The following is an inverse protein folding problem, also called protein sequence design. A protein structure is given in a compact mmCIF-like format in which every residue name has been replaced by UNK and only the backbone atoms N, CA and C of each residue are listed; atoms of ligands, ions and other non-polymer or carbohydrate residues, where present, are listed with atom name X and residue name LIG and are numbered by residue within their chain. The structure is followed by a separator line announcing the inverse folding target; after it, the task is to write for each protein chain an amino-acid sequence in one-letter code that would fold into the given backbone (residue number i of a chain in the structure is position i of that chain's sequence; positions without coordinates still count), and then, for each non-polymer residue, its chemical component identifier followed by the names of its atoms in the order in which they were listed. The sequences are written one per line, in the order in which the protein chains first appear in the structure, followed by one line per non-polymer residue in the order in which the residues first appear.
data_IF_945895577282
#
_entry.id   IF_945895577282
#
_cell.length_a   1.000
_cell.length_b   1.000
_cell.length_c   1.000
_cell.angle_alpha   90.00
_cell.angle_beta   90.00
_cell.angle_gamma   90.00
#
_symmetry.space_group_name_H-M   'P 1'
#
loop_
_entity.id
_entity.type
_entity.pdbx_description
1 polymer ?
#
# COMPACT_ATOMS: atom_id res chain seq x y z
N UNK A 1 27.23 -5.75 28.40
CA UNK A 1 25.74 -5.88 28.89
C UNK A 1 25.50 -7.31 28.16
N UNK A 2 24.55 -8.17 28.48
CA UNK A 2 23.71 -8.90 27.73
C UNK A 2 23.19 -8.41 26.33
N UNK A 3 23.52 -9.23 25.60
CA UNK A 3 22.68 -9.00 24.19
C UNK A 3 20.78 -9.11 24.56
N UNK A 4 20.27 -8.00 23.96
CA UNK A 4 18.44 -8.27 24.53
C UNK A 4 18.19 -8.42 22.82
N UNK A 5 17.14 -9.11 22.92
CA UNK A 5 16.36 -9.39 21.45
C UNK A 5 14.75 -9.35 22.13
N UNK A 6 14.32 -8.98 20.58
CA UNK A 6 12.78 -9.17 20.37
C UNK A 6 12.43 -10.12 18.96
N UNK A 7 11.16 -10.82 19.53
CA UNK A 7 10.69 -11.80 18.27
C UNK A 7 9.31 -11.96 18.38
N UNK A 8 8.96 -12.48 16.91
CA UNK A 8 7.11 -12.42 16.65
C UNK A 8 7.47 -13.71 16.73
N UNK A 9 6.52 -14.58 17.06
CA UNK A 9 6.18 -15.87 16.68
C UNK A 9 4.57 -15.61 16.41
N UNK A 10 3.87 -16.85 15.16
CA UNK A 10 3.01 -17.10 15.25
C UNK A 10 2.75 -18.47 15.95
N UNK A 11 1.32 -18.93 15.79
CA UNK A 11 1.04 -19.82 16.12
C UNK A 11 0.30 -20.53 14.98
N UNK A 12 0.81 -22.07 15.14
CA UNK A 12 0.00 -22.72 13.47
C UNK A 12 -1.01 -23.14 13.50
N UNK A 13 -2.19 -23.21 14.74
CA UNK A 13 -3.48 -23.38 14.68
C UNK A 13 -4.02 -22.14 14.44
N UNK A 14 -3.47 -20.94 14.64
CA UNK A 14 -4.49 -19.38 14.74
C UNK A 14 -2.97 -18.25 14.15
N UNK A 15 -3.51 -19.15 12.58
CA UNK A 15 -2.13 -17.96 11.97
C UNK A 15 -2.78 -16.73 11.70
N UNK A 16 -3.85 -15.89 12.26
CA UNK A 16 -4.30 -14.45 12.84
C UNK A 16 -3.31 -13.64 13.68
N UNK A 17 -2.83 -14.41 14.60
CA UNK A 17 -2.19 -14.04 15.97
C UNK A 17 -0.87 -14.67 16.02
N UNK A 18 -0.12 -13.43 17.24
CA UNK A 18 1.08 -13.28 17.11
C UNK A 18 1.33 -13.19 18.60
N UNK A 19 2.31 -13.69 19.25
CA UNK A 19 3.02 -12.99 20.11
C UNK A 19 4.40 -12.43 19.86
N UNK A 20 4.44 -11.56 20.56
CA UNK A 20 5.95 -10.57 20.50
C UNK A 20 6.21 -11.07 22.30
N UNK A 21 7.78 -11.43 22.03
CA UNK A 21 8.38 -12.03 23.06
C UNK A 21 9.88 -11.36 23.30
N UNK A 22 10.33 -10.48 24.56
CA UNK A 22 11.62 -10.19 24.73
C UNK A 22 12.68 -11.51 25.56
N UNK A 23 14.54 -11.82 25.31
CA UNK A 23 14.93 -12.24 25.81
C UNK A 23 16.14 -11.80 25.18
N UNK A 24 16.67 -12.20 26.48
CA UNK A 24 18.44 -12.19 26.58
C UNK A 24 19.12 -13.60 25.94
N UNK A 25 18.77 -14.60 25.70
CA UNK A 25 19.08 -16.06 25.09
C UNK A 25 17.88 -16.30 24.27
N UNK A 26 18.41 -15.98 22.54
CA UNK A 26 17.60 -16.32 21.69
C UNK A 26 17.46 -17.78 21.29
N UNK A 27 19.06 -18.17 21.40
CA UNK A 27 19.30 -19.34 21.17
C UNK A 27 18.50 -20.60 21.63
N UNK A 28 18.37 -20.32 23.21
CA UNK A 28 17.47 -20.81 23.74
C UNK A 28 16.17 -20.87 23.53
N UNK A 29 15.53 -19.80 23.03
CA UNK A 29 14.01 -19.60 23.04
C UNK A 29 14.26 -20.17 21.43
N UNK A 30 14.65 -19.53 20.54
CA UNK A 30 14.35 -20.57 19.08
C UNK A 30 14.19 -22.25 19.37
N UNK A 31 15.04 -22.87 20.69
CA UNK A 31 14.98 -24.18 20.90
C UNK A 31 13.78 -24.33 21.49
N UNK A 32 13.06 -24.03 22.52
CA UNK A 32 12.22 -24.20 23.15
C UNK A 32 10.96 -24.32 21.97
N UNK A 33 10.40 -23.66 21.26
CA UNK A 33 9.75 -23.39 20.31
C UNK A 33 9.48 -24.46 18.90
N UNK A 34 10.94 -24.51 19.03
CA UNK A 34 11.11 -25.66 18.33
C UNK A 34 10.99 -27.00 18.33
N UNK A 35 11.58 -27.24 19.88
CA UNK A 35 11.23 -28.77 20.23
C UNK A 35 10.08 -28.74 21.12
N UNK A 36 9.08 -29.46 20.11
CA UNK A 36 8.24 -30.34 20.45
C UNK A 36 8.16 -31.89 20.20
N UNK A 37 9.02 -32.45 20.69
CA UNK A 37 8.52 -33.91 20.53
C UNK A 37 7.45 -34.03 21.51
N UNK A 38 6.07 -34.58 21.39
CA UNK A 38 5.32 -35.77 22.06
C UNK A 38 3.93 -34.05 22.78
N UNK A 39 3.99 -33.17 22.27
CA UNK A 39 2.46 -32.08 22.46
C UNK A 39 1.56 -31.94 21.26
N UNK A 40 0.61 -31.50 21.63
CA UNK A 40 -0.74 -31.98 20.27
C UNK A 40 -0.39 -30.75 19.47
N UNK A 41 -0.46 -30.14 18.30
CA UNK A 41 -0.77 -29.45 17.19
C UNK A 41 -1.54 -28.12 17.88
N UNK A 42 -1.49 -27.95 19.23
CA UNK A 42 -2.01 -26.35 19.76
C UNK A 42 -1.04 -25.91 20.35
N UNK A 43 0.34 -26.51 20.40
CA UNK A 43 1.70 -25.57 20.95
C UNK A 43 3.08 -25.25 20.15
N UNK A 44 2.48 -25.31 18.60
CA UNK A 44 3.39 -25.30 17.70
C UNK A 44 3.51 -23.44 17.19
N UNK A 45 4.61 -22.99 17.14
CA UNK A 45 4.82 -21.45 16.40
C UNK A 45 5.88 -21.53 15.66
N UNK A 46 5.69 -20.72 14.97
CA UNK A 46 6.87 -20.01 13.79
C UNK A 46 7.45 -18.99 14.22
N UNK A 47 9.00 -18.87 13.61
CA UNK A 47 9.16 -17.24 14.12
C UNK A 47 9.20 -16.62 13.03
N UNK A 48 8.28 -15.59 13.37
CA UNK A 48 8.05 -14.57 11.74
C UNK A 48 9.05 -13.91 11.90
N UNK A 49 9.60 -13.46 13.35
CA UNK A 49 10.71 -12.19 13.15
C UNK A 49 11.60 -11.92 14.17
N UNK A 50 13.21 -11.98 14.36
CA UNK A 50 13.83 -11.66 15.30
C UNK A 50 14.64 -10.40 15.16
N UNK A 51 15.37 -9.92 16.14
CA UNK A 51 15.89 -8.58 16.00
C UNK A 51 17.07 -8.43 17.23
N UNK A 52 17.82 -8.24 17.53
CA UNK A 52 18.57 -7.48 18.49
C UNK A 52 18.25 -5.98 18.52
N UNK A 53 18.24 -5.93 20.02
CA UNK A 53 17.21 -4.56 20.49
C UNK A 53 18.51 -3.87 21.53
N UNK A 54 18.83 -2.58 21.28
CA UNK A 54 19.42 -1.57 22.77
C UNK A 54 18.90 -1.95 24.29
N UNK A 55 17.16 -1.49 24.08
CA UNK A 55 16.33 -1.51 25.15
C UNK A 55 14.98 -2.60 24.79
N UNK A 56 15.22 -4.06 25.10
CA UNK A 56 14.17 -4.66 24.75
C UNK A 56 12.38 -4.24 25.29
N UNK A 57 12.78 -3.82 26.81
CA UNK A 57 11.57 -3.82 27.78
C UNK A 57 10.91 -2.30 26.89
N UNK A 58 11.49 -1.59 26.91
CA UNK A 58 11.25 -0.13 25.73
C UNK A 58 10.30 -0.48 24.74
N UNK A 59 11.13 -0.69 23.94
CA UNK A 59 10.17 -1.10 22.18
C UNK A 59 9.56 -2.03 22.76
N UNK A 60 8.97 -3.07 23.59
CA UNK A 60 7.92 -3.65 23.77
C UNK A 60 6.97 -3.27 24.72
N UNK A 61 7.25 -2.35 25.25
CA UNK A 61 5.90 -1.30 25.99
C UNK A 61 5.43 -0.68 24.82
N UNK A 62 6.44 0.30 24.08
CA UNK A 62 5.97 1.04 22.90
C UNK A 62 4.91 0.72 22.13
N UNK A 63 5.54 -0.69 21.78
CA UNK A 63 4.75 -0.98 20.84
C UNK A 63 3.30 -1.75 20.99
N UNK A 64 3.45 -2.15 22.71
CA UNK A 64 2.15 -2.15 23.18
C UNK A 64 1.37 -1.33 23.48
N UNK A 65 1.67 -0.22 23.23
CA UNK A 65 1.19 0.97 22.89
C UNK A 65 0.34 1.07 22.35
N UNK A 66 1.36 1.44 21.68
CA UNK A 66 1.26 1.95 19.85
C UNK A 66 -0.20 1.03 19.44
N UNK A 67 -0.02 -0.47 19.32
CA UNK A 67 -0.98 -1.16 18.64
C UNK A 67 -2.29 -1.74 20.40
N UNK A 68 -2.60 -1.29 21.22
CA UNK A 68 -3.14 -1.40 21.99
C UNK A 68 -4.29 -2.25 21.49
N UNK A 69 -4.95 -1.35 21.19
CA UNK A 69 -6.49 -1.50 19.75
C UNK A 69 -6.62 -2.82 19.28
N UNK A 70 -5.32 -3.46 18.87
CA UNK A 70 -5.00 -4.68 18.12
C UNK A 70 -4.69 -5.75 18.99
N UNK A 71 -4.79 -5.73 20.36
CA UNK A 71 -4.30 -6.80 21.84
C UNK A 71 -5.62 -7.36 22.04
N UNK A 72 -5.81 -8.33 22.57
CA UNK A 72 -6.76 -9.45 23.09
C UNK A 72 -5.92 -9.35 24.53
N UNK A 73 -7.12 -8.79 24.89
CA UNK A 73 -7.23 -7.93 26.78
C UNK A 73 -6.57 -9.30 27.46
N UNK A 74 -7.27 -10.78 27.27
CA UNK A 74 -7.24 -11.79 28.13
C UNK A 74 -5.56 -12.50 27.94
N UNK A 75 -5.30 -12.67 26.44
CA UNK A 75 -4.34 -13.85 25.89
C UNK A 75 -2.81 -13.09 25.58
N UNK A 76 -2.91 -11.35 25.94
CA UNK A 76 -1.91 -10.36 25.85
C UNK A 76 -1.68 -10.80 24.06
N UNK A 77 -1.89 -11.63 23.33
CA UNK A 77 -1.81 -11.68 22.15
C UNK A 77 -1.91 -10.15 21.28
N UNK A 78 -0.86 -10.59 20.23
CA UNK A 78 -1.38 -9.33 19.12
C UNK A 78 -1.78 -9.95 17.64
N UNK A 79 -2.74 -8.75 17.39
CA UNK A 79 -3.73 -9.66 16.33
C UNK A 79 -2.73 -9.34 14.69
N UNK A 80 -2.71 -10.23 14.41
CA UNK A 80 -1.93 -9.94 12.53
C UNK A 80 -2.58 -10.79 12.33
N UNK A 81 -4.06 -10.51 11.84
CA UNK A 81 -5.01 -10.92 10.78
C UNK A 81 -4.67 -10.94 9.65
N UNK A 82 -3.15 -10.42 9.00
CA UNK A 82 -3.36 -9.81 7.38
C UNK A 82 -1.30 -9.36 7.70
N UNK A 83 -0.92 -10.12 6.21
CA UNK A 83 0.87 -9.39 6.01
C UNK A 83 0.73 -8.35 6.53
N UNK A 84 -0.30 -7.11 5.94
CA UNK A 84 0.10 -5.61 5.83
C UNK A 84 0.51 -5.17 7.27
N UNK A 85 -0.60 -5.94 8.36
CA UNK A 85 -0.14 -5.67 9.69
C UNK A 85 1.48 -6.34 10.19
N UNK A 86 1.60 -6.89 9.97
CA UNK A 86 2.70 -7.61 10.42
C UNK A 86 4.08 -6.70 9.85
N UNK A 87 3.67 -6.41 8.70
CA UNK A 87 4.40 -5.24 8.11
C UNK A 87 4.82 -3.99 8.34
N UNK A 88 3.46 -3.62 9.35
CA UNK A 88 3.11 -2.57 10.11
C UNK A 88 4.34 -2.72 11.51
N UNK A 89 3.96 -4.04 12.18
CA UNK A 89 4.89 -4.41 13.82
C UNK A 89 6.49 -4.22 12.86
N UNK A 90 6.76 -4.55 11.68
CA UNK A 90 8.20 -4.77 11.95
C UNK A 90 8.44 -3.45 11.36
N UNK A 91 7.75 -2.62 10.51
CA UNK A 91 7.91 -1.28 10.78
C UNK A 91 8.48 -0.86 11.63
N UNK A 92 7.60 -0.16 13.15
CA UNK A 92 7.73 0.27 13.82
C UNK A 92 8.52 -0.17 14.58
N UNK A 93 9.25 -1.20 15.05
CA UNK A 93 10.45 -1.77 15.50
C UNK A 93 11.56 -1.55 14.81
N UNK A 94 11.78 -1.58 13.36
CA UNK A 94 12.94 -0.80 12.72
C UNK A 94 13.00 0.32 12.65
N UNK A 95 11.67 1.00 12.84
CA UNK A 95 12.22 2.24 13.34
C UNK A 95 12.15 2.92 14.38
N UNK A 96 12.41 1.91 15.07
CA UNK A 96 12.72 2.25 16.54
C UNK A 96 13.70 2.75 17.28
N UNK A 97 14.40 3.79 18.00
CA UNK A 97 15.50 4.18 17.80
C UNK A 97 16.19 3.02 19.30
N UNK A 98 15.89 2.25 19.77
CA UNK A 98 16.28 1.34 20.57
C UNK A 98 16.64 -0.04 19.63
N UNK A 99 16.48 -0.04 18.35
CA UNK A 99 16.56 -1.06 17.31
C UNK A 99 18.12 -1.03 16.66
N UNK A 100 18.55 -2.54 16.76
CA UNK A 100 20.29 -2.44 16.55
C UNK A 100 20.20 -3.37 15.17
N UNK A 101 19.68 -4.61 15.07
CA UNK A 101 19.79 -5.22 14.17
C UNK A 101 19.00 -6.14 13.71
N UNK A 102 18.43 -6.74 12.88
CA UNK A 102 17.51 -7.58 12.66
C UNK A 102 18.39 -9.45 12.52
N UNK A 103 17.93 -10.10 13.01
CA UNK A 103 18.31 -11.68 13.44
C UNK A 103 17.49 -12.27 12.71
N UNK A 104 18.20 -13.27 11.72
CA UNK A 104 17.45 -14.48 10.78
C UNK A 104 16.19 -14.24 10.43
N UNK A 105 16.01 -14.59 9.09
CA UNK A 105 14.60 -14.57 8.09
C UNK A 105 14.21 -16.10 7.60
N UNK A 106 13.17 -16.55 8.24
CA UNK A 106 12.63 -17.39 7.40
C UNK A 106 11.51 -16.64 6.70
N UNK A 107 11.52 -16.30 5.27
CA UNK A 107 10.68 -15.46 4.55
C UNK A 107 9.33 -16.27 4.82
N UNK A 108 8.55 -15.23 4.98
CA UNK A 108 6.80 -15.90 4.51
C UNK A 108 7.08 -16.44 2.79
N UNK A 109 6.08 -17.89 2.85
CA UNK A 109 6.59 -18.83 1.66
C UNK A 109 6.40 -17.33 0.58
N UNK A 110 6.83 -17.36 -0.50
CA UNK A 110 6.54 -16.92 -1.84
C UNK A 110 5.06 -17.28 -2.40
N UNK A 111 4.35 -16.20 -2.45
CA UNK A 111 2.87 -16.74 -3.20
C UNK A 111 3.40 -17.06 -4.43
N UNK A 112 2.65 -17.93 -4.80
CA UNK A 112 3.03 -18.59 -7.05
C UNK A 112 2.43 -17.00 -7.23
N UNK A 113 3.39 -16.69 -8.17
CA UNK A 113 2.63 -15.51 -8.80
C UNK A 113 1.86 -16.33 -9.91
N UNK A 114 1.04 -15.44 -9.90
CA UNK A 114 -0.12 -15.30 -10.97
C UNK A 114 0.24 -15.68 -12.53
N UNK A 115 0.21 -16.39 -13.23
CA UNK A 115 0.60 -17.06 -14.69
C UNK A 115 -0.32 -16.00 -15.03
N UNK A 116 -0.25 -15.44 -16.38
CA UNK A 116 -1.35 -14.82 -17.02
C UNK A 116 -2.06 -16.06 -17.37
N UNK A 117 -3.26 -15.63 -17.90
CA UNK A 117 -4.63 -16.62 -18.96
C UNK A 117 -3.69 -16.21 -20.32
N UNK A 118 -3.42 -17.07 -20.50
CA UNK A 118 -3.06 -17.85 -22.14
C UNK A 118 -4.30 -17.10 -22.83
N UNK A 119 -4.38 -15.53 -23.31
CA UNK A 119 -5.07 -15.20 -23.99
C UNK A 119 -4.40 -15.25 -25.76
N UNK A 120 -5.53 -16.16 -26.69
CA UNK A 120 -5.15 -16.55 -28.00
C UNK A 120 -4.75 -15.32 -28.92
N UNK A 121 -3.53 -15.45 -29.68
CA UNK A 121 -2.75 -14.20 -30.52
C UNK A 121 -4.20 -13.83 -30.88
N UNK A 122 -3.87 -12.45 -31.90
CA UNK A 122 -5.32 -11.39 -32.79
C UNK A 122 -5.42 -12.55 -34.00
N UNK A 123 -4.11 -13.65 -34.53
CA UNK A 123 -4.21 -13.88 -35.45
C UNK A 123 -5.15 -15.37 -35.16
N UNK A 124 -5.35 -16.16 -33.92
CA UNK A 124 -5.86 -17.04 -33.71
C UNK A 124 -7.36 -16.67 -33.45
N UNK A 125 -7.63 -15.57 -33.24
CA UNK A 125 -9.26 -14.86 -32.79
C UNK A 125 -9.36 -14.36 -34.23
N UNK A 126 -8.72 -13.85 -35.53
CA UNK A 126 -9.36 -13.66 -36.87
C UNK A 126 -9.99 -12.25 -36.78
N UNK A 127 -9.50 -11.83 -35.57
CA UNK A 127 -10.12 -10.02 -34.92
C UNK A 127 -9.02 -9.30 -36.58
N UNK A 128 -9.62 -7.89 -37.08
CA UNK A 128 -8.79 -6.96 -37.07
C UNK A 128 -8.66 -5.97 -36.37
N UNK A 129 -7.04 -5.85 -36.24
CA UNK A 129 -6.66 -4.31 -35.26
C UNK A 129 -7.41 -3.16 -35.07
N UNK A 130 -8.01 -2.77 -35.93
CA UNK A 130 -9.29 -1.77 -36.32
C UNK A 130 -10.41 -1.95 -35.19
N UNK A 131 -11.31 -3.25 -34.97
CA UNK A 131 -11.83 -3.55 -34.59
C UNK A 131 -11.97 -3.71 -33.22
N UNK A 132 -10.65 -3.82 -32.28
CA UNK A 132 -10.18 -4.63 -31.28
C UNK A 132 -10.26 -3.30 -30.86
N UNK A 133 -9.44 -1.99 -31.23
CA UNK A 133 -9.46 -0.38 -31.12
C UNK A 133 -10.48 -0.09 -30.64
N UNK A 134 -11.50 0.15 -31.98
CA UNK A 134 -12.87 0.48 -31.30
C UNK A 134 -13.80 -0.48 -30.73
N UNK A 135 -13.37 -1.84 -30.20
CA UNK A 135 -14.37 -2.46 -29.36
C UNK A 135 -13.47 -1.87 -28.01
N UNK A 136 -12.33 -1.75 -27.98
CA UNK A 136 -11.14 -0.94 -26.54
C UNK A 136 -11.92 0.02 -26.38
N UNK A 137 -12.26 1.24 -27.49
CA UNK A 137 -12.60 2.50 -27.41
C UNK A 137 -14.02 2.61 -26.59
N UNK A 138 -14.71 1.32 -26.53
CA UNK A 138 -16.61 1.35 -26.28
C UNK A 138 -16.53 0.81 -24.84
N UNK A 139 -15.36 -0.25 -24.23
CA UNK A 139 -15.63 -0.53 -23.22
C UNK A 139 -15.00 0.39 -22.24
N UNK A 140 -15.87 1.17 -21.45
CA UNK A 140 -15.86 1.97 -20.09
C UNK A 140 -15.22 1.40 -18.75
N UNK A 141 -14.44 0.27 -19.20
CA UNK A 141 -14.47 -0.27 -18.02
C UNK A 141 -12.51 0.15 -17.24
N UNK A 142 -13.28 1.20 -16.50
CA UNK A 142 -12.50 2.05 -15.46
C UNK A 142 -11.70 1.08 -14.58
N UNK A 143 -12.11 0.31 -13.85
CA UNK A 143 -12.02 -0.51 -12.96
C UNK A 143 -10.67 -1.71 -13.65
N UNK A 144 -9.12 -0.84 -13.79
CA UNK A 144 -8.01 -1.35 -13.74
C UNK A 144 -7.30 -1.29 -12.49
N UNK A 145 -7.71 -2.18 -11.58
CA UNK A 145 -6.48 -2.14 -9.97
C UNK A 145 -5.35 -2.34 -10.25
N UNK A 146 -4.43 -1.56 -9.54
CA UNK A 146 -2.54 -1.36 -9.90
C UNK A 146 -2.54 -2.45 -8.53
N UNK A 147 -1.09 -3.04 -9.01
CA UNK A 147 -0.70 -3.88 -8.13
C UNK A 147 0.26 -3.44 -7.29
N UNK A 148 0.46 -4.69 -5.72
CA UNK A 148 1.48 -3.80 -5.04
C UNK A 148 2.65 -3.98 -5.58
N UNK A 149 3.25 -4.61 -5.81
CA UNK A 149 4.52 -4.77 -6.49
C UNK A 149 4.88 -3.65 -7.29
N UNK A 150 3.90 -3.39 -8.14
CA UNK A 150 4.47 -1.88 -9.15
C UNK A 150 4.72 -0.51 -8.34
N UNK A 151 3.52 -0.46 -7.43
CA UNK A 151 3.58 0.52 -6.37
C UNK A 151 5.02 0.78 -5.87
N UNK A 152 4.78 -0.22 -5.31
CA UNK A 152 6.39 -0.84 -4.01
C UNK A 152 7.79 -0.02 -4.92
N UNK A 153 7.76 -0.95 -6.28
CA UNK A 153 9.04 -0.41 -7.48
C UNK A 153 9.26 0.90 -7.42
N UNK A 154 8.16 1.64 -7.85
CA UNK A 154 7.72 3.03 -8.28
C UNK A 154 8.39 3.51 -6.94
N UNK A 155 7.64 3.76 -5.91
CA UNK A 155 7.73 4.67 -4.18
C UNK A 155 9.25 4.67 -3.66
N UNK A 156 9.47 3.14 -4.09
CA UNK A 156 11.04 2.89 -3.57
C UNK A 156 12.29 3.70 -4.13
N UNK A 157 11.97 4.21 -5.35
CA UNK A 157 13.09 5.03 -5.92
C UNK A 157 13.32 6.50 -5.03
N UNK A 158 12.40 6.97 -4.43
CA UNK A 158 12.28 8.10 -3.82
C UNK A 158 12.88 8.53 -3.01
N UNK A 159 13.66 9.47 -2.47
CA UNK A 159 14.62 9.83 -1.11
C UNK A 159 13.77 9.50 -0.02
N UNK A 160 13.84 9.44 1.42
CA UNK A 160 12.83 9.00 2.24
C UNK A 160 12.91 10.77 2.83
N UNK A 161 13.69 11.46 2.75
CA UNK A 161 12.91 12.62 3.04
C UNK A 161 12.49 13.31 2.22
N UNK A 162 11.58 13.11 1.19
CA UNK A 162 10.28 13.50 0.35
C UNK A 162 9.19 13.64 1.18
N UNK A 163 8.75 12.49 1.98
CA UNK A 163 7.81 12.03 2.78
C UNK A 163 7.61 12.64 3.90
N UNK A 164 9.25 13.19 4.64
CA UNK A 164 9.10 13.02 6.06
C UNK A 164 8.18 13.98 6.65
N UNK A 165 7.06 14.14 8.02
CA UNK A 165 6.17 15.25 8.44
C UNK A 165 5.79 15.73 7.21
N UNK A 166 5.25 14.90 6.10
CA UNK A 166 4.35 14.82 5.13
C UNK A 166 2.91 14.79 5.39
N UNK A 167 1.69 14.93 4.93
CA UNK A 167 0.66 14.48 4.67
C UNK A 167 0.21 13.69 3.38
N UNK A 168 0.29 12.37 2.96
CA UNK A 168 -0.27 11.95 1.71
C UNK A 168 -1.75 11.93 1.98
N UNK A 169 -2.18 12.11 0.54
CA UNK A 169 -3.36 11.38 0.43
C UNK A 169 -3.09 10.80 -0.61
N UNK A 170 -4.00 9.79 -0.90
CA UNK A 170 -5.15 8.85 -1.35
C UNK A 170 -6.01 8.52 -1.70
N UNK A 171 -6.35 9.52 -3.15
CA UNK A 171 -8.14 9.67 -3.22
C UNK A 171 -8.36 8.51 -3.82
N UNK A 172 -9.41 8.48 -3.98
CA UNK A 172 -10.46 7.04 -4.65
C UNK A 172 -9.35 5.60 -4.52
N UNK A 173 -8.57 5.60 -3.28
CA UNK A 173 -8.19 4.55 -2.81
C UNK A 173 -8.36 3.95 -1.86
N UNK A 174 -9.14 2.49 -1.49
CA UNK A 174 -9.73 2.09 -0.42
C UNK A 174 -8.50 1.50 0.49
N UNK A 175 -8.13 2.01 1.78
CA UNK A 175 -7.42 1.70 2.64
C UNK A 175 -7.96 0.53 3.96
N UNK A 176 -9.41 0.39 3.58
CA UNK A 176 -9.51 -0.80 4.69
C UNK A 176 -10.98 -1.80 3.86
N UNK A 177 -10.00 -2.32 2.86
CA UNK A 177 -10.97 -3.59 2.78
C UNK A 177 -10.81 -4.52 4.00
N UNK A 178 -12.18 -5.18 3.99
CA UNK A 178 -12.04 -6.26 5.19
C UNK A 178 -11.15 -7.29 5.62
N UNK A 179 -10.40 -7.51 4.93
CA UNK A 179 -9.21 -7.83 5.65
C UNK A 179 -7.58 -7.64 5.45
N UNK A 180 -8.01 -6.53 4.69
CA UNK A 180 -6.92 -5.12 4.68
C UNK A 180 -5.28 -5.47 4.30
N UNK A 181 -5.38 -6.46 3.04
CA UNK A 181 -4.04 -6.53 2.41
C UNK A 181 -4.76 -6.43 0.64
N UNK A 182 -3.65 -7.17 0.13
CA UNK A 182 -3.96 -6.92 -1.32
C UNK A 182 -5.18 -7.26 -2.18
N UNK A 183 -5.49 -7.94 -1.65
CA UNK A 183 -6.79 -8.87 -1.99
C UNK A 183 -8.48 -7.66 -1.69
N UNK A 184 -8.06 -6.43 -0.63
CA UNK A 184 -9.51 -5.69 -0.90
C UNK A 184 -8.57 -4.49 -0.77
N UNK A 185 -7.41 -4.25 -0.27
CA UNK A 185 -7.14 -2.40 -0.09
C UNK A 185 -6.05 -1.98 -1.66
N UNK A 186 -6.56 -0.76 -2.01
CA UNK A 186 -5.58 -0.78 -2.73
C UNK A 186 -4.31 -0.37 -2.54
N UNK A 187 -3.72 -0.75 -3.86
CA UNK A 187 -2.10 -0.66 -3.94
C UNK A 187 -1.31 0.37 -3.35
N UNK A 188 -1.58 1.64 -3.06
CA UNK A 188 -1.45 3.16 -3.25
C UNK A 188 -1.61 2.77 -1.03
N UNK A 189 -2.75 2.92 -0.69
CA UNK A 189 -3.20 2.95 0.96
C UNK A 189 -2.41 1.79 1.40
N UNK A 190 -2.21 0.34 0.59
CA UNK A 190 -1.41 -0.15 1.58
C UNK A 190 0.03 -0.22 1.61
N UNK A 191 0.89 0.11 0.34
CA UNK A 191 2.22 1.02 0.46
C UNK A 191 2.08 1.96 2.02
N UNK A 192 1.56 3.04 1.64
CA UNK A 192 1.38 3.87 2.82
C UNK A 192 1.32 3.52 4.15
N UNK A 193 0.62 2.95 4.19
CA UNK A 193 0.11 2.04 5.36
C UNK A 193 1.04 0.96 5.85
N UNK A 194 1.90 0.03 4.94
CA UNK A 194 2.93 -0.59 5.51
C UNK A 194 3.84 0.09 5.85
N UNK A 195 4.26 1.29 5.05
CA UNK A 195 5.65 2.18 5.44
C UNK A 195 5.55 3.28 6.17
N UNK A 196 4.30 3.52 6.49
CA UNK A 196 3.96 4.90 7.38
C UNK A 196 4.94 5.35 8.73
N UNK A 197 5.84 4.36 9.34
CA UNK A 197 6.79 4.58 10.33
C UNK A 197 7.42 4.92 9.82
N UNK A 198 8.01 3.86 8.69
CA UNK A 198 9.62 4.42 8.03
C UNK A 198 9.57 5.23 7.30
N UNK A 199 8.55 6.11 6.55
CA UNK A 199 8.70 6.89 5.96
C UNK A 199 8.36 8.27 6.98
N UNK A 200 8.19 8.06 8.18
CA UNK A 200 7.85 9.35 8.79
C UNK A 200 6.87 10.26 8.25
N UNK A 201 5.90 9.19 7.98
CA UNK A 201 4.59 10.24 7.55
C UNK A 201 4.18 10.77 8.52
N UNK A 202 3.58 12.13 8.69
CA UNK A 202 2.49 12.79 9.96
C UNK A 202 1.47 12.70 9.88
N UNK A 203 0.48 12.45 8.79
CA UNK A 203 -0.54 11.22 8.75
C UNK A 203 -1.21 10.66 7.12
N UNK A 204 -1.53 9.60 6.68
CA UNK A 204 -2.09 9.19 5.64
C UNK A 204 -4.32 9.27 5.84
N UNK A 205 -3.96 10.10 4.24
CA UNK A 205 -5.64 10.10 4.43
C UNK A 205 -5.97 9.21 3.17
N UNK A 206 -6.95 8.43 3.39
CA UNK A 206 -7.15 7.77 2.34
C UNK A 206 -9.03 8.15 2.13
N UNK A 207 -9.21 8.62 0.22
CA UNK A 207 -11.25 8.32 0.54
C UNK A 207 -11.23 7.38 -0.61
N UNK A 208 -12.09 6.31 -0.03
CA UNK A 208 -12.63 4.98 -0.50
C UNK A 208 -14.54 5.57 -1.87
N UNK A 209 -14.45 5.20 -2.80
CA UNK A 209 -15.26 5.52 -3.67
C UNK A 209 -16.41 4.70 -3.74
N UNK A 210 -17.38 4.53 -3.15
CA UNK A 210 -18.54 3.53 -3.35
C UNK A 210 -19.27 4.19 -4.32
N UNK A 211 -19.61 3.20 -5.32
CA UNK A 211 -20.44 3.77 -6.23
C UNK A 211 -21.76 2.35 -6.31
N UNK A 212 -22.71 3.15 -7.07
CA UNK A 212 -24.33 1.84 -7.05
C UNK A 212 -24.08 0.99 -8.24
N UNK A 213 -22.58 1.27 -9.15
CA UNK A 213 -22.42 0.17 -10.10
C UNK A 213 -21.06 -0.78 -9.47
N UNK A 214 -21.15 -1.06 -7.99
CA UNK A 214 -20.60 -2.08 -7.72
C UNK A 214 -21.41 -2.67 -7.57
N UNK A 215 -21.81 -3.60 -8.12
CA UNK A 215 -22.76 -5.16 -8.45
C UNK A 215 -22.78 -6.39 -6.90
N UNK A 216 -21.96 -5.75 -5.90
CA UNK A 216 -22.42 -6.03 -4.53
C UNK A 216 -23.04 -5.16 -3.29
N UNK A 217 -22.75 -3.89 -3.62
CA UNK A 217 -23.26 -3.33 -2.56
C UNK A 217 -24.75 -1.74 -3.29
N UNK A 218 -25.35 -1.88 -3.06
CA UNK A 218 -26.72 -1.20 -3.52
C UNK A 218 -26.62 -0.71 -2.36
N UNK A 219 -26.18 0.89 -1.87
CA UNK A 219 -26.27 1.80 -1.09
C UNK A 219 -24.98 1.95 -0.58
N UNK A 220 -23.81 1.90 -1.57
CA UNK A 220 -22.32 2.29 -1.41
C UNK A 220 -21.91 3.16 -0.64
N UNK A 221 -21.58 3.58 0.55
CA UNK A 221 -21.63 4.73 0.92
C UNK A 221 -20.03 5.19 0.68
N UNK A 222 -19.47 6.32 0.49
CA UNK A 222 -17.95 6.82 0.35
C UNK A 222 -17.19 7.00 1.75
N UNK A 223 -16.40 6.81 2.26
CA UNK A 223 -15.76 6.98 3.39
C UNK A 223 -14.57 7.86 3.58
N UNK A 224 -14.05 8.19 4.34
CA UNK A 224 -12.82 9.13 4.61
C UNK A 224 -11.93 8.37 5.81
N UNK A 225 -10.64 7.68 4.98
CA UNK A 225 -9.38 7.37 6.55
C UNK A 225 -8.67 7.78 6.68
N UNK A 226 -8.10 8.31 7.80
CA UNK A 226 -7.20 9.13 8.17
C UNK A 226 -6.26 8.11 9.02
N UNK A 227 -5.17 7.76 9.32
CA UNK A 227 -3.99 7.36 9.48
C UNK A 227 -2.74 8.03 10.21
N UNK A 228 -3.09 8.99 11.73
CA UNK A 228 -1.82 9.96 12.44
C UNK A 228 -1.14 8.91 13.46
N UNK A 229 0.17 8.30 13.21
CA UNK A 229 0.99 7.56 13.94
C UNK A 229 0.06 6.18 14.44
N UNK A 230 -0.02 5.98 15.11
CA UNK A 230 -0.90 4.97 15.44
C UNK A 230 -2.13 4.84 15.75
N UNK A 231 -2.93 5.85 15.58
CA UNK A 231 -4.27 6.16 15.41
C UNK A 231 -4.74 6.48 14.81
N UNK A 232 -5.86 5.68 13.93
CA UNK A 232 -7.00 5.27 12.74
C UNK A 232 -8.10 5.55 13.22
N UNK A 233 -9.09 6.37 12.14
CA UNK A 233 -10.25 6.86 12.53
C UNK A 233 -11.05 6.52 10.46
N UNK A 234 -12.06 6.54 10.62
CA UNK A 234 -13.11 6.21 9.63
C UNK A 234 -13.76 7.29 9.75
N UNK A 235 -14.28 7.63 8.64
CA UNK A 235 -15.54 8.58 8.89
C UNK A 235 -16.46 8.49 7.21
N UNK A 236 -17.85 8.50 7.43
CA UNK A 236 -18.68 8.56 6.86
C UNK A 236 -19.59 9.53 6.65
N UNK A 237 -18.72 10.45 6.03
CA UNK A 237 -19.89 12.02 5.80
C UNK A 237 -21.16 11.77 5.06
N UNK A 238 -22.48 12.20 5.65
CA UNK A 238 -23.80 11.98 4.99
C UNK A 238 -23.71 12.67 3.50
N UNK A 239 -24.61 11.64 2.53
CA UNK A 239 -24.15 12.39 1.22
C UNK A 239 -22.74 12.09 0.19
N UNK A 240 -22.07 11.94 1.16
CA UNK A 240 -20.16 11.48 0.66
C UNK A 240 -20.02 9.90 -0.42
N UNK A 241 -19.96 10.43 -1.65
CA UNK A 241 -19.53 9.04 -2.38
C UNK A 241 -18.10 8.39 -2.54
N UNK A 242 -17.25 9.58 -2.45
CA UNK A 242 -15.32 9.02 -2.37
C UNK A 242 -15.04 9.65 -3.28
N UNK A 243 -15.78 10.65 -4.24
CA UNK A 243 -15.48 11.11 -5.72
C UNK A 243 -14.73 12.26 -5.56
N UNK A 244 -13.35 12.34 -6.20
CA UNK A 244 -11.98 13.42 -6.07
C UNK A 244 -13.12 14.54 -6.51
N UNK A 245 -13.66 15.00 -6.92
CA UNK A 245 -14.72 16.29 -6.97
C UNK A 245 -15.17 17.21 -6.12
N UNK A 246 -15.76 15.74 -5.02
CA UNK A 246 -16.46 16.30 -3.94
C UNK A 246 -16.16 17.20 -2.70
N UNK A 247 -16.66 18.07 -2.43
CA UNK A 247 -16.01 19.12 -1.25
C UNK A 247 -15.45 18.67 -0.63
N UNK A 248 -15.81 17.51 0.26
CA UNK A 248 -14.85 16.88 1.28
C UNK A 248 -13.40 16.06 0.54
N UNK A 249 -13.46 15.85 -0.51
CA UNK A 249 -12.26 15.40 -1.24
C UNK A 249 -11.55 16.77 -1.86
N UNK A 250 -11.58 17.57 -2.60
CA UNK A 250 -11.59 18.93 -2.48
C UNK A 250 -10.87 19.75 -1.34
N UNK A 251 -11.76 19.81 -0.17
CA UNK A 251 -11.25 19.79 1.08
C UNK A 251 -10.04 19.69 1.94
N UNK A 252 -9.76 18.28 1.89
CA UNK A 252 -8.48 17.26 2.21
C UNK A 252 -7.14 17.86 1.30
N UNK A 253 -7.66 17.81 -0.50
CA UNK A 253 -6.79 18.02 -1.18
C UNK A 253 -6.11 19.34 -0.74
N UNK A 254 -6.80 20.41 -1.07
CA UNK A 254 -6.10 21.59 -0.71
C UNK A 254 -5.85 22.27 0.83
N UNK A 255 -6.48 21.62 1.91
CA UNK A 255 -6.13 21.94 3.19
C UNK A 255 -5.20 21.66 3.83
N UNK A 256 -5.10 19.70 3.30
CA UNK A 256 -4.68 19.26 4.21
C UNK A 256 -3.36 18.38 3.40
N UNK A 257 -3.71 18.24 2.40
CA UNK A 257 -2.48 17.01 1.41
C UNK A 257 -1.17 18.01 1.35
N UNK A 258 -0.21 17.29 1.39
CA UNK A 258 1.27 17.62 0.49
C UNK A 258 1.73 17.07 -0.82
N UNK A 259 1.30 15.97 -0.57
CA UNK A 259 1.69 15.11 -1.15
C UNK A 259 0.33 14.31 -1.86
N UNK A 260 0.07 14.10 -3.06
CA UNK A 260 -1.06 13.08 -3.59
C UNK A 260 -0.34 11.77 -4.68
N UNK A 261 -0.79 10.60 -4.11
CA UNK A 261 -0.22 9.37 -4.47
C UNK A 261 -1.26 8.61 -5.07
N UNK A 262 -1.60 7.98 -6.25
CA UNK A 262 -2.99 7.41 -6.18
C UNK A 262 -2.71 6.92 -7.94
N UNK A 263 -3.80 6.11 -8.39
CA UNK A 263 -4.31 5.71 -9.58
C UNK A 263 -5.51 5.71 -10.32
N UNK A 264 -6.13 7.25 -10.55
CA UNK A 264 -7.14 7.88 -10.94
C UNK A 264 -7.48 7.37 -12.05
N UNK A 265 -9.19 7.71 -12.15
CA UNK A 265 -10.09 6.95 -13.17
C UNK A 265 -9.51 7.36 -14.65
N UNK A 266 -9.21 6.49 -15.20
CA UNK A 266 -8.38 7.03 -17.01
C UNK A 266 -9.16 7.68 -17.59
N UNK A 267 -10.73 7.41 -17.66
CA UNK A 267 -11.95 7.85 -18.31
C UNK A 267 -12.04 9.61 -17.56
N UNK A 268 -11.69 10.01 -16.75
CA UNK A 268 -12.02 10.94 -15.73
C UNK A 268 -10.37 11.65 -15.77
N UNK A 269 -9.41 11.29 -16.23
CA UNK A 269 -8.16 12.07 -15.99
C UNK A 269 -7.50 13.55 -16.72
N UNK A 270 -8.78 13.93 -17.42
CA UNK A 270 -8.61 15.34 -17.59
C UNK A 270 -8.90 16.15 -16.52
N UNK A 271 -10.51 15.92 -16.11
CA UNK A 271 -10.85 16.80 -14.81
C UNK A 271 -10.18 16.49 -13.77
N UNK A 272 -9.36 15.47 -13.49
CA UNK A 272 -8.66 14.99 -12.12
C UNK A 272 -7.33 15.69 -11.98
N UNK A 273 -6.38 16.30 -13.50
CA UNK A 273 -5.08 16.69 -13.44
C UNK A 273 -5.62 18.02 -12.98
N UNK A 274 -6.94 18.47 -14.20
CA UNK A 274 -6.88 20.04 -13.75
C UNK A 274 -6.89 20.73 -12.23
N UNK A 275 -8.11 19.33 -11.57
CA UNK A 275 -7.75 19.72 -10.12
C UNK A 275 -6.30 19.58 -9.34
N UNK A 276 -5.79 18.65 -9.65
CA UNK A 276 -4.42 18.62 -9.47
C UNK A 276 -3.59 19.87 -9.52
N UNK A 277 -3.30 20.38 -10.75
CA UNK A 277 -2.51 20.99 -10.98
C UNK A 277 -3.03 22.29 -10.55
N UNK A 278 -4.38 22.88 -10.35
CA UNK A 278 -4.79 23.73 -9.58
C UNK A 278 -4.18 23.92 -8.46
N UNK A 279 -4.25 22.67 -7.50
CA UNK A 279 -3.87 22.44 -6.07
C UNK A 279 -3.04 23.17 -5.92
N UNK A 280 -1.46 23.01 -6.58
CA UNK A 280 -0.26 22.87 -6.65
C UNK A 280 0.48 22.12 -5.59
N UNK A 281 -0.37 21.04 -5.50
CA UNK A 281 0.25 19.99 -4.51
C UNK A 281 1.08 19.18 -5.37
N UNK A 282 2.03 18.57 -4.57
CA UNK A 282 2.49 17.76 -4.96
C UNK A 282 2.02 16.31 -5.28
N UNK A 283 2.41 15.55 -6.58
CA UNK A 283 1.90 14.27 -6.61
C UNK A 283 2.50 13.40 -7.32
N UNK A 284 2.35 12.06 -7.27
CA UNK A 284 3.08 10.99 -7.59
C UNK A 284 1.72 10.06 -8.31
N UNK A 285 1.49 10.22 -9.42
CA UNK A 285 0.30 9.25 -10.58
C UNK A 285 0.63 8.42 -10.80
N UNK A 286 -0.26 7.26 -11.18
CA UNK A 286 -0.58 6.34 -12.45
C UNK A 286 -1.35 7.34 -12.98
N UNK A 287 -0.77 6.99 -14.32
CA UNK A 287 -1.37 7.46 -15.73
C UNK A 287 -1.62 6.73 -16.59
N UNK A 288 -2.94 6.65 -17.81
CA UNK A 288 -2.50 6.00 -19.07
C UNK A 288 -0.92 6.43 -19.77
N UNK A 289 -0.13 5.49 -20.17
CA UNK A 289 1.19 6.30 -20.79
C UNK A 289 0.86 7.27 -22.53
N UNK A 290 -0.21 7.87 -22.43
CA UNK A 290 -0.37 8.40 -23.48
C UNK A 290 -0.98 9.57 -23.49
N UNK A 291 -1.25 10.09 -22.04
CA UNK A 291 -1.53 11.11 -21.61
C UNK A 291 -0.35 12.58 -22.12
N UNK A 292 1.04 12.35 -22.37
CA UNK A 292 1.99 12.93 -22.56
C UNK A 292 1.33 13.67 -24.03
N UNK A 293 1.12 13.00 -24.69
CA UNK A 293 0.71 12.78 -26.48
C UNK A 293 -0.53 13.88 -26.40
N UNK A 294 -1.42 13.78 -25.60
CA UNK A 294 -2.92 14.38 -25.40
C UNK A 294 -2.81 15.67 -25.50
N UNK A 295 -4.04 16.48 -26.56
CA UNK A 295 -3.82 17.30 -26.72
C UNK A 295 -4.12 18.31 -25.33
N UNK A 296 -4.69 17.94 -24.45
CA UNK A 296 -5.08 18.21 -23.02
C UNK A 296 -3.82 18.64 -22.34
N UNK A 297 -3.10 17.99 -22.35
CA UNK A 297 -2.06 17.70 -21.28
C UNK A 297 -0.77 18.37 -21.79
N UNK A 298 -0.55 18.53 -23.06
CA UNK A 298 0.68 18.76 -23.88
C UNK A 298 1.37 20.03 -23.18
N UNK A 299 0.60 20.98 -23.05
CA UNK A 299 1.30 22.24 -22.31
C UNK A 299 1.81 21.69 -21.01
N UNK A 300 1.23 20.96 -20.05
CA UNK A 300 2.03 20.56 -18.74
C UNK A 300 3.57 20.23 -18.74
N UNK A 301 3.72 19.24 -19.92
CA UNK A 301 4.66 18.51 -20.27
C UNK A 301 5.33 19.63 -21.04
N UNK A 302 5.28 20.10 -22.09
CA UNK A 302 6.06 21.43 -22.67
C UNK A 302 6.35 22.83 -21.84
N UNK A 303 6.04 23.05 -20.43
CA UNK A 303 6.17 23.91 -19.55
C UNK A 303 7.00 23.13 -18.61
N UNK A 304 7.51 21.87 -18.29
CA UNK A 304 8.14 21.01 -17.34
C UNK A 304 7.29 21.16 -15.56
N UNK A 305 5.72 21.25 -16.15
CA UNK A 305 5.29 20.77 -14.71
C UNK A 305 4.64 19.52 -15.10
N UNK A 306 4.99 18.79 -15.54
CA UNK A 306 4.91 17.41 -14.95
C UNK A 306 5.85 16.57 -15.64
N UNK A 307 6.60 15.02 -14.82
CA UNK A 307 7.42 14.56 -15.36
C UNK A 307 7.37 13.31 -15.26
N UNK A 308 7.88 12.66 -16.02
CA UNK A 308 7.76 10.82 -16.28
C UNK A 308 8.69 10.41 -14.56
N UNK A 309 7.59 9.44 -14.41
CA UNK A 309 8.23 9.00 -13.23
C UNK A 309 9.53 7.72 -13.26
N UNK A 310 9.41 6.82 -12.76
CA UNK A 310 10.71 5.60 -13.07
C UNK A 310 10.28 4.69 -13.67
N UNK A 311 9.02 3.97 -13.49
CA UNK A 311 8.58 3.01 -13.80
C UNK A 311 7.51 3.03 -14.56
N UNK A 312 6.92 2.15 -15.98
CA UNK A 312 5.96 1.88 -16.64
C UNK A 312 5.38 0.48 -16.25
N UNK A 313 3.70 0.43 -16.21
CA UNK A 313 2.64 -0.61 -15.48
C UNK A 313 2.24 -0.98 -17.04
N UNK A 314 2.41 -2.32 -17.17
CA UNK A 314 1.97 -3.39 -18.10
C UNK A 314 0.60 -4.39 -17.93
N UNK A 315 0.27 -4.49 -16.46
CA UNK A 315 -0.20 -5.40 -16.04
C UNK A 315 -0.95 -4.98 -14.89
N UNK A 316 -2.77 -5.12 -14.95
CA UNK A 316 -3.54 -4.61 -13.82
C UNK A 316 -4.29 -5.90 -13.69
N UNK A 317 -5.22 -5.99 -12.60
CA UNK A 317 -6.13 -6.62 -11.93
C UNK A 317 -7.32 -6.11 -12.32
N UNK A 318 -8.28 -6.74 -12.99
CA UNK A 318 -9.75 -6.12 -13.67
C UNK A 318 -10.47 -6.58 -11.73
N UNK A 319 -11.88 -6.34 -12.11
CA UNK A 319 -13.04 -6.77 -10.54
C UNK A 319 -12.58 -7.99 -10.47
N UNK A 320 -12.38 -9.00 -11.09
CA UNK A 320 -12.25 -10.25 -10.98
C UNK A 320 -10.80 -10.85 -10.55
N UNK A 321 -10.34 -10.32 -10.34
CA UNK A 321 -8.51 -10.28 -10.01
C UNK A 321 -7.84 -11.15 -10.61
N UNK A 322 -8.10 -11.08 -12.40
CA UNK A 322 -7.40 -11.28 -13.31
C UNK A 322 -6.62 -10.67 -13.84
N UNK A 323 -4.74 -11.06 -15.03
CA UNK A 323 -3.86 -9.85 -14.85
C UNK A 323 -4.82 -9.73 -16.44
N UNK A 324 -5.05 -8.33 -16.41
CA UNK A 324 -5.82 -7.73 -17.82
C UNK A 324 -4.37 -6.89 -18.17
N UNK A 325 -3.69 -6.70 -19.40
CA UNK A 325 -2.58 -6.11 -20.31
C UNK A 325 -3.59 -4.32 -20.35
N UNK A 326 -2.75 -3.33 -19.42
CA UNK A 326 -2.98 -1.77 -20.12
C UNK A 326 -1.73 -1.05 -19.91
N UNK A 327 -1.55 0.14 -21.02
CA UNK A 327 -0.59 0.37 -20.53
C UNK A 327 -0.53 1.99 -19.60
N UNK A 328 0.60 1.78 -18.35
CA UNK A 328 0.61 2.87 -17.63
C UNK A 328 1.40 3.71 -17.37
N UNK A 329 2.02 4.48 -16.79
CA UNK A 329 3.52 5.12 -16.06
C UNK A 329 3.15 5.89 -15.13
N UNK A 330 4.01 6.09 -14.05
CA UNK A 330 4.00 6.86 -13.10
C UNK A 330 4.44 8.55 -13.62
N UNK A 331 3.69 9.54 -13.01
CA UNK A 331 3.54 10.65 -13.30
C UNK A 331 3.94 11.62 -12.10
N UNK A 332 4.71 12.94 -12.12
CA UNK A 332 5.04 13.60 -10.90
C UNK A 332 5.63 15.06 -11.24
N UNK A 333 5.40 15.75 -10.05
CA UNK A 333 5.32 17.33 -10.04
C UNK A 333 6.78 18.17 -9.14
N UNK A 334 7.54 16.90 -8.63
CA UNK A 334 8.41 17.55 -8.02
C UNK A 334 9.60 17.72 -8.40
N UNK A 335 11.04 18.29 -8.44
CA UNK A 335 12.27 17.90 -9.11
C UNK A 335 12.76 17.02 -8.22
N UNK A 336 13.07 16.29 -9.22
CA UNK A 336 13.83 14.84 -8.20
C UNK A 336 15.50 15.18 -9.13
N UNK A 337 16.01 15.64 -7.68
CA UNK A 337 18.01 15.55 -8.07
C UNK A 337 18.08 14.45 -8.86
N UNK A 338 18.07 14.07 -10.43
CA UNK A 338 18.36 12.59 -11.00
C UNK A 338 20.02 13.12 -10.42
N UNK A 339 20.78 12.40 -9.90
CA UNK A 339 22.12 12.15 -10.18
C UNK A 339 22.32 11.74 -11.12
N UNK A 340 23.13 12.56 -11.92
CA UNK A 340 23.28 11.95 -13.35
C UNK A 340 24.27 11.01 -13.60
N UNK A 341 24.87 10.08 -12.67
CA UNK A 341 25.56 8.83 -12.60
C UNK A 341 24.47 7.67 -13.04
N UNK A 342 23.00 8.04 -13.45
CA UNK A 342 22.34 6.74 -13.83
C UNK A 342 21.81 6.50 -15.31
N UNK A 343 22.52 7.66 -16.13
CA UNK A 343 22.46 7.75 -17.49
C UNK A 343 22.99 7.22 -17.91
N UNK A 344 24.15 6.42 -17.93
CA UNK A 344 25.09 5.54 -18.87
C UNK A 344 24.60 4.43 -19.03
#
# INVERSE_FOLDING_TARGET
MPKQYLYIVQSSLEPSKCKIGITHDLKRRLKEYNSVTGQSQENTYSYLFTCEVANMRQIEQDLKNAFAHLREVQTREIYFYNPALFENYLSFIKAHPDFVAQVSIKLPRQQRALKPLTTPSLQERRLARADILNKAMRVKNDEFYTRYEDVEKELSKYPLKIWQDKVVFCNCDDAIGENRDYTDSSAFALYFLKHFFRLKLKKLICTHYGSQQDLFNAGARGYIFTKEGAHEMKRTPPGYTGGFEEKESLRILEQEADIVCTNPPFSRAIEYWQILIKSKKKFIILSNITIPISTAFIPYFAQNKVRPGFNSVYWYLNPKRQLVRAAGHFLLIFPLKIDPILLD
#
